data_IF_980999692563
#
_entry.id   IF_980999692563
#
_cell.length_a   1.000
_cell.length_b   1.000
_cell.length_c   1.000
_cell.angle_alpha   90.00
_cell.angle_beta   90.00
_cell.angle_gamma   90.00
#
_symmetry.space_group_name_H-M   'P 1'
#
loop_
_entity.id
_entity.type
_entity.pdbx_description
1 polymer ?
#
# COMPACT_ATOMS: atom_id res chain seq x y z
N UNK A 1 16.41 -23.63 0.83
CA UNK A 1 16.54 -23.48 2.28
C UNK A 1 16.93 -21.36 2.32
N UNK A 2 16.25 -20.94 1.81
CA UNK A 2 16.36 -19.13 1.37
C UNK A 2 14.97 -18.71 1.75
N UNK A 3 14.10 -19.42 1.89
CA UNK A 3 12.75 -18.40 2.34
C UNK A 3 12.37 -18.12 3.97
N UNK A 4 12.63 -18.91 4.91
CA UNK A 4 12.30 -18.94 5.84
C UNK A 4 13.40 -17.58 6.45
N UNK A 5 14.46 -17.17 6.05
CA UNK A 5 15.34 -15.68 6.66
C UNK A 5 14.31 -14.53 6.56
N UNK A 6 13.59 -14.50 5.55
CA UNK A 6 12.52 -13.39 5.69
C UNK A 6 11.68 -13.13 6.74
N UNK A 7 10.87 -14.32 6.65
CA UNK A 7 10.08 -14.33 7.74
C UNK A 7 10.49 -14.29 9.24
N UNK A 8 11.59 -14.95 9.59
CA UNK A 8 12.22 -14.28 11.16
C UNK A 8 12.55 -12.87 11.07
N UNK A 9 12.84 -12.26 9.75
CA UNK A 9 12.95 -10.46 9.73
C UNK A 9 12.20 -9.52 10.46
N UNK A 10 11.21 -10.21 9.88
CA UNK A 10 9.51 -9.73 9.63
C UNK A 10 8.82 -9.64 10.87
N UNK A 11 9.05 -11.15 11.47
CA UNK A 11 8.44 -11.09 12.88
C UNK A 11 9.55 -10.26 13.84
N UNK A 12 10.49 -10.03 13.72
CA UNK A 12 11.43 -9.27 14.57
C UNK A 12 11.00 -7.67 14.49
N UNK A 13 11.02 -7.49 12.97
CA UNK A 13 10.21 -6.11 13.12
C UNK A 13 9.05 -6.02 13.27
N UNK A 14 8.28 -6.61 13.29
CA UNK A 14 6.88 -6.64 13.49
C UNK A 14 6.51 -6.67 15.35
N UNK A 15 7.52 -7.04 16.27
CA UNK A 15 7.51 -7.51 17.13
C UNK A 15 8.76 -5.78 18.08
N UNK A 16 10.02 -5.92 17.68
CA UNK A 16 11.05 -5.32 18.34
C UNK A 16 10.69 -3.76 17.68
N UNK A 17 9.88 -3.32 16.35
CA UNK A 17 10.14 -2.20 15.87
C UNK A 17 11.38 -2.17 14.67
N UNK A 18 12.29 -3.23 14.70
CA UNK A 18 13.86 -3.14 13.83
C UNK A 18 14.33 -4.38 14.13
N UNK A 19 14.79 -4.73 13.17
CA UNK A 19 15.46 -5.94 12.84
C UNK A 19 17.02 -6.35 13.59
N UNK A 20 17.10 -7.51 13.46
CA UNK A 20 18.27 -8.07 14.12
C UNK A 20 19.67 -7.45 13.59
N UNK A 21 19.20 -7.11 12.04
CA UNK A 21 20.65 -6.78 11.24
C UNK A 21 20.39 -5.31 11.60
N UNK A 22 19.61 -4.67 11.65
CA UNK A 22 19.61 -2.97 12.06
C UNK A 22 20.24 -2.62 13.21
N UNK A 23 19.95 -3.65 14.15
CA UNK A 23 20.82 -3.52 15.61
C UNK A 23 22.26 -3.79 15.51
N UNK A 24 22.64 -5.09 14.50
CA UNK A 24 23.77 -5.44 14.49
C UNK A 24 24.70 -4.55 13.72
N UNK A 25 24.22 -3.91 13.06
CA UNK A 25 24.85 -2.98 12.22
C UNK A 25 25.22 -1.61 12.67
N UNK A 26 24.36 -1.17 13.86
CA UNK A 26 24.41 -0.23 14.74
C UNK A 26 25.54 -0.38 16.13
N UNK A 27 25.55 -1.85 16.57
CA UNK A 27 26.65 -1.75 17.50
C UNK A 27 28.14 -1.94 16.36
N UNK A 28 28.19 -2.46 15.64
CA UNK A 28 29.45 -2.51 14.67
C UNK A 28 29.79 -0.82 14.59
N UNK A 29 28.86 -0.02 14.22
CA UNK A 29 29.06 1.55 14.10
C UNK A 29 29.88 2.22 15.51
N UNK A 30 29.08 1.69 16.41
CA UNK A 30 28.89 2.37 17.61
C UNK A 30 31.20 2.42 17.90
N UNK A 31 31.22 0.51 18.36
CA UNK A 31 32.60 0.11 18.46
C UNK A 31 33.51 0.88 17.43
N UNK A 32 33.25 1.25 15.79
CA UNK A 32 33.77 2.17 14.78
C UNK A 32 34.18 3.42 15.99
N UNK A 33 33.12 3.91 16.17
CA UNK A 33 33.24 5.32 16.29
C UNK A 33 34.00 5.55 17.63
N UNK A 34 33.57 4.42 18.79
CA UNK A 34 34.44 4.41 19.72
C UNK A 34 35.65 4.30 19.72
N UNK A 35 36.15 3.35 18.69
CA UNK A 35 37.66 3.19 18.49
C UNK A 35 38.19 4.55 18.06
N UNK A 36 37.53 5.34 16.74
CA UNK A 36 38.12 6.28 16.19
C UNK A 36 38.19 7.90 16.99
N UNK A 37 36.90 7.88 18.40
CA UNK A 37 37.25 8.63 19.32
C UNK A 37 38.72 8.45 20.17
N UNK A 38 38.90 6.96 20.61
CA UNK A 38 39.71 6.96 21.36
C UNK A 38 41.46 7.01 20.85
N UNK A 39 41.19 6.80 19.64
CA UNK A 39 41.87 7.21 18.45
C UNK A 39 42.53 8.69 18.32
N UNK A 40 41.63 9.74 17.95
CA UNK A 40 41.71 11.36 18.44
C UNK A 40 42.27 11.37 19.54
N UNK A 41 41.76 10.61 20.73
CA UNK A 41 42.18 11.40 22.29
C UNK A 41 43.45 10.67 22.46
N UNK A 42 43.56 9.53 22.59
CA UNK A 42 44.96 9.19 22.88
C UNK A 42 46.20 8.78 22.21
N UNK A 43 45.46 8.69 20.53
CA UNK A 43 46.95 8.63 19.83
C UNK A 43 46.78 9.69 19.06
N UNK A 44 46.00 11.17 18.92
CA UNK A 44 46.60 12.57 18.66
C UNK A 44 47.96 12.55 17.92
N UNK A 45 48.93 13.08 18.80
CA UNK A 45 50.07 13.20 18.62
C UNK A 45 50.65 12.60 17.40
N UNK A 46 50.65 10.50 17.27
CA UNK A 46 51.27 9.97 16.52
C UNK A 46 50.50 10.21 15.12
N UNK A 47 49.26 10.20 15.16
CA UNK A 47 48.12 10.88 13.85
C UNK A 47 48.61 11.74 13.70
N UNK A 48 49.26 13.09 13.97
CA UNK A 48 49.65 14.37 13.83
C UNK A 48 50.66 14.20 12.24
N UNK A 49 51.58 13.15 12.37
CA UNK A 49 52.46 12.97 11.48
C UNK A 49 52.75 11.79 10.47
N UNK A 50 51.03 11.25 10.43
CA UNK A 50 50.92 10.34 9.29
C UNK A 50 50.35 10.71 8.36
N UNK A 51 51.05 10.26 6.81
CA UNK A 51 50.04 10.80 5.82
C UNK A 51 48.52 9.95 5.83
N UNK A 52 48.15 10.75 4.95
CA UNK A 52 46.58 10.11 4.94
C UNK A 52 46.25 8.57 5.09
N UNK A 53 46.89 8.11 4.38
CA UNK A 53 46.85 6.55 3.89
C UNK A 53 46.98 5.80 5.31
N UNK A 54 48.46 5.71 5.78
CA UNK A 54 48.25 5.33 6.89
C UNK A 54 47.54 5.89 8.48
N UNK A 55 46.96 7.28 8.33
CA UNK A 55 46.10 7.10 9.35
C UNK A 55 44.53 6.23 8.93
N UNK A 56 44.69 6.38 8.14
CA UNK A 56 43.16 4.98 7.45
C UNK A 56 43.76 3.80 8.16
N UNK A 57 44.62 3.75 6.81
CA UNK A 57 45.19 2.17 7.81
C UNK A 57 45.14 1.44 9.54
N UNK A 58 45.47 2.88 10.32
CA UNK A 58 45.61 2.90 11.32
C UNK A 58 44.19 2.63 12.09
N UNK A 59 43.54 3.39 11.47
CA UNK A 59 42.10 3.69 12.05
C UNK A 59 41.54 2.43 11.76
N UNK A 60 41.44 1.45 10.53
CA UNK A 60 41.47 0.74 10.09
C UNK A 60 41.84 -0.70 10.51
N UNK A 61 42.80 -0.69 11.73
CA UNK A 61 43.66 -1.71 12.02
C UNK A 61 43.10 -2.84 12.80
N UNK A 62 41.86 -2.52 13.94
CA UNK A 62 41.66 -3.50 14.79
C UNK A 62 40.38 -4.31 14.09
N UNK A 63 40.16 -3.67 13.08
CA UNK A 63 38.94 -4.65 12.10
C UNK A 63 39.89 -5.39 10.65
N UNK A 64 41.10 -5.34 10.85
CA UNK A 64 41.54 -6.04 10.03
C UNK A 64 42.10 -7.56 10.56
N UNK A 65 41.99 -7.61 11.91
CA UNK A 65 42.66 -8.50 12.49
C UNK A 65 41.18 -9.64 12.39
N UNK A 66 41.99 -10.70 12.50
CA UNK A 66 41.27 -12.13 12.29
C UNK A 66 40.38 -12.58 13.81
N UNK A 67 40.99 -12.18 15.03
CA UNK A 67 40.16 -12.05 15.87
C UNK A 67 38.95 -11.36 16.21
N UNK A 68 39.35 -10.09 15.39
CA UNK A 68 38.01 -9.11 15.74
C UNK A 68 37.18 -9.27 15.40
N UNK A 69 37.29 -9.55 13.89
CA UNK A 69 35.89 -10.14 12.88
C UNK A 69 35.66 -11.63 13.50
N UNK A 70 36.26 -12.23 14.08
CA UNK A 70 35.49 -13.27 14.78
C UNK A 70 34.66 -13.18 15.58
N UNK A 71 35.35 -12.03 17.04
CA UNK A 71 34.42 -11.70 17.99
C UNK A 71 33.58 -10.70 17.47
N UNK A 72 33.10 -10.17 16.25
CA UNK A 72 31.73 -9.04 15.94
C UNK A 72 31.13 -10.56 15.55
N UNK A 73 31.75 -11.53 14.75
CA UNK A 73 30.85 -12.58 14.01
C UNK A 73 29.64 -13.29 15.40
N UNK A 74 30.83 -13.43 16.51
CA UNK A 74 30.50 -14.06 18.05
C UNK A 74 29.31 -13.00 18.42
N UNK A 75 29.37 -11.90 18.50
CA UNK A 75 28.26 -10.86 19.17
C UNK A 75 27.08 -10.67 17.86
N UNK A 76 26.70 -10.74 16.68
CA UNK A 76 26.25 -11.00 15.48
C UNK A 76 25.15 -12.16 15.69
N UNK A 77 25.79 -13.10 15.99
CA UNK A 77 25.20 -14.92 15.98
C UNK A 77 24.28 -14.82 17.49
N UNK A 78 25.48 -14.37 18.61
CA UNK A 78 24.34 -13.99 20.09
C UNK A 78 22.74 -13.41 19.76
N UNK A 79 23.20 -11.86 19.09
CA UNK A 79 21.61 -11.11 19.11
C UNK A 79 20.74 -11.41 18.43
N UNK A 80 21.19 -12.36 17.23
CA UNK A 80 20.51 -13.22 16.26
C UNK A 80 19.81 -14.15 16.93
N UNK A 81 20.63 -14.77 17.64
CA UNK A 81 20.16 -16.41 17.90
C UNK A 81 19.33 -16.60 19.13
N UNK A 82 19.56 -15.44 20.21
CA UNK A 82 19.46 -15.37 21.68
C UNK A 82 18.90 -13.72 21.84
N UNK A 83 19.28 -13.05 21.62
CA UNK A 83 18.64 -11.60 22.22
C UNK A 83 17.51 -11.41 21.42
N UNK A 84 17.32 -11.36 20.16
CA UNK A 84 16.14 -10.84 19.07
C UNK A 84 15.32 -12.29 18.57
N UNK A 85 15.93 -13.42 19.02
CA UNK A 85 15.11 -14.59 19.26
C UNK A 85 13.39 -14.51 19.22
N UNK A 86 12.82 -14.92 18.63
CA UNK A 86 11.52 -15.13 18.65
C UNK A 86 11.07 -16.74 18.61
N UNK A 87 11.20 -17.04 19.97
CA UNK A 87 10.90 -18.67 19.65
C UNK A 87 9.20 -19.39 19.04
N UNK A 88 9.47 -19.85 18.06
CA UNK A 88 8.47 -20.37 17.62
C UNK A 88 7.20 -20.80 17.60
N UNK A 89 7.44 -21.62 18.91
CA UNK A 89 6.47 -21.96 20.03
C UNK A 89 5.86 -20.66 20.59
N UNK A 90 6.07 -19.03 20.55
CA UNK A 90 5.23 -18.17 20.84
C UNK A 90 4.29 -17.75 19.94
N UNK A 91 3.74 -17.44 19.90
CA UNK A 91 2.64 -16.53 18.71
C UNK A 91 2.96 -15.41 19.67
N UNK A 92 2.94 -13.93 18.79
CA UNK A 92 2.87 -12.95 19.25
C UNK A 92 1.72 -12.62 19.64
N UNK A 93 0.98 -11.58 20.80
CA UNK A 93 -0.15 -11.27 20.59
C UNK A 93 -0.80 -10.23 19.24
N UNK A 94 -0.05 -9.60 18.87
CA UNK A 94 -0.63 -9.45 17.46
C UNK A 94 -1.25 -10.22 16.40
N UNK A 95 -0.62 -11.65 16.42
CA UNK A 95 -1.11 -12.35 15.44
C UNK A 95 -1.89 -13.81 16.33
N UNK A 96 -2.64 -13.55 17.51
CA UNK A 96 -3.45 -14.28 18.12
C UNK A 96 -4.83 -14.30 17.40
N UNK A 97 -5.42 -13.12 16.74
CA UNK A 97 -6.13 -13.18 16.21
C UNK A 97 -6.14 -13.98 14.70
N UNK A 98 -5.01 -14.11 14.33
CA UNK A 98 -4.74 -15.26 12.96
C UNK A 98 -5.02 -16.76 13.29
N UNK A 99 -5.05 -17.57 15.05
CA UNK A 99 -5.47 -18.27 15.65
C UNK A 99 -6.59 -18.83 15.56
N UNK A 100 -7.62 -17.19 16.12
CA UNK A 100 -8.63 -17.89 16.68
C UNK A 100 -9.51 -17.56 15.33
N UNK A 101 -9.08 -17.72 14.44
CA UNK A 101 -9.30 -18.26 13.13
C UNK A 101 -9.77 -19.67 12.64
N UNK A 102 -8.82 -20.14 13.04
CA UNK A 102 -8.73 -21.72 12.56
C UNK A 102 -9.82 -22.62 13.57
N UNK A 103 -10.09 -22.06 14.39
CA UNK A 103 -11.21 -22.63 15.64
C UNK A 103 -12.84 -22.06 15.10
N UNK A 104 -13.17 -21.26 14.76
CA UNK A 104 -13.91 -20.43 14.15
C UNK A 104 -14.65 -21.43 12.98
N UNK A 105 -16.12 -22.13 13.83
CA UNK A 105 -16.96 -23.09 12.35
C UNK A 105 -17.31 -21.93 11.49
N UNK A 106 -17.21 -21.29 11.78
CA UNK A 106 -17.57 -19.97 10.30
C UNK A 106 -16.70 -19.40 9.23
N UNK A 107 -15.67 -20.02 9.99
CA UNK A 107 -14.16 -20.05 8.98
C UNK A 107 -14.31 -20.51 8.30
N UNK A 108 -14.86 -20.22 7.26
CA UNK A 108 -14.31 -21.36 5.80
C UNK A 108 -13.02 -21.56 5.60
N UNK A 109 -13.10 -23.01 4.78
CA UNK A 109 -11.69 -23.27 4.33
C UNK A 109 -11.40 -22.17 3.53
N UNK A 110 -9.85 -21.58 2.92
CA UNK A 110 -9.26 -20.84 2.53
C UNK A 110 -9.81 -20.52 1.01
N UNK A 111 -10.02 -22.06 0.49
CA UNK A 111 -10.73 -22.36 -1.13
C UNK A 111 -11.91 -21.40 -0.84
N UNK A 112 -12.88 -21.51 -0.25
CA UNK A 112 -14.33 -21.20 -0.25
C UNK A 112 -14.33 -19.95 0.06
N UNK A 113 -13.20 -19.09 0.86
CA UNK A 113 -13.14 -17.44 0.64
C UNK A 113 -12.87 -17.31 -0.97
N UNK A 114 -12.11 -17.94 -1.36
CA UNK A 114 -11.68 -17.50 -2.85
C UNK A 114 -12.89 -18.18 -3.78
N UNK A 115 -13.59 -18.74 -3.38
CA UNK A 115 -14.97 -19.42 -4.60
C UNK A 115 -15.79 -17.85 -4.10
N UNK A 116 -15.92 -17.49 -3.13
CA UNK A 116 -16.74 -16.66 -2.41
C UNK A 116 -16.77 -15.11 -3.12
N UNK A 117 -15.32 -15.31 -2.97
CA UNK A 117 -14.44 -13.78 -3.49
C UNK A 117 -14.68 -13.79 -5.05
N UNK A 118 -14.73 -14.68 -5.93
CA UNK A 118 -14.74 -14.86 -6.93
C UNK A 118 -16.44 -14.36 -7.43
N UNK A 119 -17.17 -15.06 -7.25
CA UNK A 119 -18.50 -14.77 -6.56
C UNK A 119 -19.07 -13.73 -6.88
N UNK A 120 -18.70 -12.55 -5.47
CA UNK A 120 -18.51 -11.63 -5.60
C UNK A 120 -18.25 -10.72 -6.49
N UNK A 121 -17.27 -11.31 -6.83
CA UNK A 121 -16.96 -10.54 -8.02
C UNK A 121 -17.47 -10.59 -9.38
N UNK A 122 -17.51 -11.45 -9.95
CA UNK A 122 -19.00 -12.33 -10.89
C UNK A 122 -19.81 -11.24 -10.77
N UNK A 123 -20.38 -10.92 -9.62
CA UNK A 123 -21.84 -10.24 -9.21
C UNK A 123 -21.44 -8.91 -9.31
N UNK A 124 -20.09 -8.44 -9.06
CA UNK A 124 -19.82 -7.05 -9.37
C UNK A 124 -19.90 -6.73 -10.56
N UNK A 125 -19.33 -7.56 -11.37
CA UNK A 125 -19.07 -7.57 -12.96
C UNK A 125 -20.54 -7.19 -13.69
N UNK A 126 -21.93 -8.29 -13.28
CA UNK A 126 -22.79 -8.08 -13.99
C UNK A 126 -23.48 -6.84 -13.58
N UNK A 127 -23.29 -6.22 -12.30
CA UNK A 127 -24.23 -5.56 -11.69
C UNK A 127 -23.51 -4.06 -12.81
N UNK A 128 -22.50 -3.97 -13.21
CA UNK A 128 -21.94 -3.21 -14.11
C UNK A 128 -22.42 -3.08 -15.25
N UNK A 129 -22.66 -4.07 -16.09
CA UNK A 129 -23.34 -4.63 -17.26
C UNK A 129 -25.06 -4.11 -17.27
N UNK A 130 -25.53 -4.23 -16.20
CA UNK A 130 -26.80 -3.64 -15.68
C UNK A 130 -27.13 -2.29 -16.12
N UNK A 131 -25.94 -1.76 -14.69
CA UNK A 131 -26.45 -0.01 -14.82
C UNK A 131 -25.95 0.19 -16.25
N UNK A 132 -25.04 0.08 -17.14
CA UNK A 132 -24.29 0.63 -18.53
C UNK A 132 -25.98 0.41 -19.31
N UNK A 133 -25.97 -0.95 -19.12
CA UNK A 133 -27.19 -1.01 -19.99
C UNK A 133 -28.87 -0.31 -19.77
N UNK A 134 -28.77 0.40 -18.30
CA UNK A 134 -29.82 0.94 -17.71
C UNK A 134 -29.89 2.48 -18.33
N UNK A 135 -28.19 2.65 -18.28
CA UNK A 135 -27.85 4.19 -18.49
C UNK A 135 -28.16 4.47 -19.88
N UNK A 136 -28.07 3.13 -20.82
CA UNK A 136 -28.08 3.88 -22.60
C UNK A 136 -30.02 3.22 -22.19
N UNK A 137 -30.59 2.83 -21.67
CA UNK A 137 -32.20 2.98 -21.89
C UNK A 137 -32.56 3.98 -21.56
N UNK A 138 -32.07 4.55 -20.24
CA UNK A 138 -32.03 6.67 -19.88
C UNK A 138 -32.16 7.42 -20.96
N UNK A 139 -30.78 7.11 -21.48
CA UNK A 139 -30.49 8.26 -22.78
C UNK A 139 -31.46 7.72 -24.14
N UNK A 140 -31.73 7.14 -24.31
CA UNK A 140 -32.39 6.90 -25.46
C UNK A 140 -33.91 6.84 -25.05
N UNK A 141 -34.66 7.17 -23.59
CA UNK A 141 -35.73 7.72 -23.55
C UNK A 141 -35.76 9.11 -23.50
N UNK A 142 -34.39 9.81 -22.84
CA UNK A 142 -33.92 10.84 -23.03
C UNK A 142 -34.36 11.61 -23.99
N UNK A 143 -33.90 11.19 -25.12
CA UNK A 143 -33.99 11.33 -26.65
C UNK A 143 -35.22 11.23 -27.24
N UNK A 144 -35.78 10.28 -26.59
CA UNK A 144 -37.68 10.24 -27.30
C UNK A 144 -38.20 11.63 -26.94
N UNK A 145 -38.15 11.95 -25.30
CA UNK A 145 -38.60 13.23 -24.94
C UNK A 145 -38.26 14.40 -25.23
N UNK A 146 -37.43 14.08 -26.11
CA UNK A 146 -36.13 15.78 -26.70
C UNK A 146 -37.37 15.69 -27.82
N UNK A 147 -37.72 14.61 -28.66
CA UNK A 147 -38.09 14.34 -29.96
C UNK A 147 -39.64 14.80 -30.00
N UNK A 148 -40.32 14.42 -28.56
CA UNK A 148 -41.99 14.83 -28.37
C UNK A 148 -42.13 16.32 -27.86
N UNK A 149 -40.81 16.47 -27.28
CA UNK A 149 -40.99 18.27 -26.74
C UNK A 149 -40.78 19.43 -27.83
N UNK A 150 -39.66 18.71 -28.82
CA UNK A 150 -39.68 19.57 -30.14
C UNK A 150 -40.65 19.47 -30.99
N UNK A 151 -41.70 18.32 -30.86
CA UNK A 151 -42.65 18.59 -31.72
C UNK A 151 -43.86 18.73 -31.01
N UNK A 152 -44.16 18.99 -30.25
CA UNK A 152 -45.16 19.77 -28.95
C UNK A 152 -44.32 21.20 -29.35
N UNK A 153 -43.90 21.80 -29.29
CA UNK A 153 -43.55 23.27 -29.95
C UNK A 153 -43.35 23.31 -30.89
N UNK A 154 -43.47 22.64 -32.29
CA UNK A 154 -43.75 22.85 -33.54
C UNK A 154 -45.22 22.97 -33.91
N UNK A 155 -46.14 22.12 -33.28
CA UNK A 155 -47.80 22.10 -32.86
C UNK A 155 -47.98 23.34 -32.51
N UNK A 156 -47.24 24.26 -30.76
CA UNK A 156 -48.02 25.61 -30.31
C UNK A 156 -47.81 26.16 -31.34
N UNK A 157 -46.71 26.67 -32.32
CA UNK A 157 -45.99 27.13 -33.09
C UNK A 157 -47.13 27.20 -34.38
N UNK A 158 -47.19 26.30 -35.09
CA UNK A 158 -48.16 26.61 -35.97
C UNK A 158 -49.58 26.79 -35.22
N UNK A 159 -49.97 26.66 -34.50
CA UNK A 159 -51.45 26.92 -33.94
C UNK A 159 -51.56 28.36 -33.52
N UNK A 160 -50.26 28.89 -32.84
CA UNK A 160 -49.86 30.58 -33.11
C UNK A 160 -50.16 31.28 -34.42
N UNK A 161 -49.45 30.63 -35.02
CA UNK A 161 -48.92 31.52 -36.53
C UNK A 161 -50.59 31.03 -37.36
N UNK A 162 -51.45 30.03 -36.82
CA UNK A 162 -52.57 30.33 -37.96
C UNK A 162 -53.90 30.87 -36.93
N UNK A 163 -53.88 31.52 -35.69
CA UNK A 163 -54.57 32.10 -35.23
C UNK A 163 -54.05 33.99 -35.58
N UNK A 164 -53.23 33.88 -35.93
CA UNK A 164 -52.54 35.09 -36.46
C UNK A 164 -53.28 35.68 -37.67
N UNK A 165 -53.36 34.34 -39.10
CA UNK A 165 -53.89 34.66 -40.39
C UNK A 165 -55.30 34.22 -40.44
N UNK A 166 -56.25 34.35 -40.26
CA UNK A 166 -57.78 34.77 -39.64
C UNK A 166 -58.05 36.29 -40.01
N UNK A 167 -58.47 36.77 -41.34
CA UNK A 167 -59.18 37.45 -41.25
C UNK A 167 -60.85 37.85 -41.10
N UNK A 168 -61.31 38.46 -39.77
CA UNK A 168 -62.83 38.43 -39.36
C UNK A 168 -63.63 38.58 -40.14
N UNK A 169 -64.95 37.44 -40.16
CA UNK A 169 -65.79 37.39 -41.29
C UNK A 169 -66.64 38.84 -40.88
N UNK A 170 -66.44 39.89 -41.86
CA UNK A 170 -67.61 40.90 -41.70
C UNK A 170 -68.28 40.78 -42.09
N UNK A 171 -69.44 41.25 -41.14
CA UNK A 171 -71.13 40.80 -40.71
C UNK A 171 -71.32 42.13 -41.93
N UNK A 172 -71.83 41.01 -42.58
CA UNK A 172 -72.87 41.42 -44.11
C UNK A 172 -74.15 41.79 -43.40
N UNK A 173 -74.47 43.26 -43.30
CA UNK A 173 -75.70 43.94 -42.89
C UNK A 173 -76.62 43.56 -44.18
N UNK A 174 -78.18 42.97 -43.82
CA UNK A 174 -79.29 42.75 -44.88
C UNK A 174 -79.48 44.58 -44.47
N UNK A 175 -80.40 44.82 -45.76
CA UNK A 175 -81.12 46.18 -46.37
C UNK A 175 -81.98 45.56 -47.17
#
# INVERSE_FOLDING_TARGET
>A
MSELAGADNELQVAFFGFSSVGLRDHITNLITDAWQKVCQEEFKGDLAGLDPEAKDSFLAFPFRLKPFKTLLEVINDFVRSYLMAIPKSVTLPENRKMLAGFNDPRVFDSKEYDRVFEEKLEKIRQLREKIASAKAKLERTNVTIDVLHHMEKTQEAIIASQNKTLPSPSKETPI
#
